data_IF_516364467306
#
_entry.id   IF_516364467306
#
_cell.length_a   1.000
_cell.length_b   1.000
_cell.length_c   1.000
_cell.angle_alpha   90.00
_cell.angle_beta   90.00
_cell.angle_gamma   90.00
#
_symmetry.space_group_name_H-M   'P 1'
#
loop_
_entity.id
_entity.type
_entity.pdbx_description
1 polymer ?
#
# COMPACT_ATOMS: atom_id res chain seq x y z
N UNK A 1 -18.58 -12.12 -10.47
CA UNK A 1 -18.25 -10.99 -9.30
C UNK A 1 -17.65 -9.76 -9.62
N UNK A 2 -18.79 -8.85 -9.46
CA UNK A 2 -18.79 -7.42 -9.84
C UNK A 2 -17.71 -6.73 -9.68
N UNK A 3 -16.53 -6.38 -11.16
CA UNK A 3 -15.41 -5.62 -10.91
C UNK A 3 -16.34 -4.29 -10.67
N UNK A 4 -16.19 -3.80 -9.35
CA UNK A 4 -16.78 -2.64 -8.85
C UNK A 4 -15.23 -1.72 -9.45
N UNK A 5 -14.54 -1.46 -10.53
CA UNK A 5 -13.90 -0.26 -10.66
C UNK A 5 -13.81 0.78 -9.68
N UNK A 6 -13.35 1.01 -8.35
CA UNK A 6 -13.18 1.29 -7.50
C UNK A 6 -13.19 3.20 -8.18
N UNK A 7 -14.16 4.08 -8.26
CA UNK A 7 -14.14 4.89 -8.57
C UNK A 7 -13.27 6.10 -7.93
N UNK A 8 -12.14 6.20 -8.49
CA UNK A 8 -10.77 6.54 -8.00
C UNK A 8 -10.49 7.59 -8.98
N UNK A 9 -10.01 9.19 -8.53
CA UNK A 9 -9.51 9.88 -9.29
C UNK A 9 -8.10 9.70 -10.00
N UNK A 10 -7.61 10.25 -10.93
CA UNK A 10 -5.89 9.41 -11.45
C UNK A 10 -5.11 9.58 -10.70
N UNK A 11 -4.90 10.56 -9.41
CA UNK A 11 -4.19 10.72 -8.54
C UNK A 11 -4.62 9.62 -7.84
N UNK A 12 -5.57 9.28 -7.11
CA UNK A 12 -5.71 7.78 -6.56
C UNK A 12 -5.69 6.64 -6.82
N UNK A 13 -5.88 6.77 -8.18
CA UNK A 13 -5.45 5.35 -9.01
C UNK A 13 -3.81 5.28 -9.12
N UNK A 14 -2.91 6.35 -9.40
CA UNK A 14 -1.53 6.52 -9.23
C UNK A 14 -1.18 5.50 -7.96
N UNK A 15 -1.76 6.34 -6.75
CA UNK A 15 -0.87 5.74 -5.49
C UNK A 15 -1.28 4.46 -5.44
N UNK A 16 -2.62 4.14 -5.61
CA UNK A 16 -3.38 3.29 -5.59
C UNK A 16 -2.12 1.85 -6.24
N UNK A 17 -1.41 2.45 -7.61
CA UNK A 17 -0.86 1.17 -8.50
C UNK A 17 0.66 1.53 -7.31
N UNK A 18 0.99 2.46 -7.54
CA UNK A 18 2.03 2.55 -6.34
C UNK A 18 2.02 1.74 -4.99
N UNK A 19 1.35 1.87 -4.09
CA UNK A 19 1.10 0.67 -3.18
C UNK A 19 1.19 -0.28 -3.64
N UNK A 20 1.07 -0.98 -4.11
CA UNK A 20 0.39 -2.62 -4.75
C UNK A 20 2.13 -2.48 -4.98
N UNK A 21 2.45 -2.03 -6.26
CA UNK A 21 3.70 -2.35 -6.53
C UNK A 21 5.24 -2.74 -5.29
N UNK A 22 5.07 -1.30 -4.16
CA UNK A 22 5.23 -1.77 -2.97
C UNK A 22 5.12 -2.64 -2.21
N UNK A 23 4.02 -3.10 -2.06
CA UNK A 23 3.45 -4.24 -1.20
C UNK A 23 3.92 -5.43 -1.85
N UNK A 24 3.83 -5.76 -3.20
CA UNK A 24 4.46 -6.70 -3.80
C UNK A 24 6.25 -7.35 -4.22
N UNK A 25 6.74 -5.72 -3.85
CA UNK A 25 8.48 -6.13 -3.57
C UNK A 25 8.61 -6.30 -2.38
N UNK A 26 7.49 -5.89 -1.23
CA UNK A 26 8.00 -6.22 0.36
C UNK A 26 7.97 -7.43 0.40
N UNK A 27 6.92 -8.22 0.27
CA UNK A 27 6.62 -9.81 -0.11
C UNK A 27 7.39 -10.37 -0.34
N UNK A 28 7.73 -9.94 -1.54
CA UNK A 28 8.70 -10.49 -2.58
C UNK A 28 10.20 -10.86 -1.40
N UNK A 29 10.66 -9.15 -1.31
CA UNK A 29 11.33 -9.23 -0.16
C UNK A 29 11.83 -9.70 0.62
N UNK A 30 10.66 -9.98 1.90
CA UNK A 30 10.80 -11.09 2.93
C UNK A 30 10.70 -12.23 2.64
N UNK A 31 10.46 -12.77 1.50
CA UNK A 31 10.43 -13.83 1.40
C UNK A 31 11.90 -14.38 0.86
N UNK A 32 12.61 -13.33 0.37
CA UNK A 32 14.32 -13.63 0.15
C UNK A 32 14.98 -13.46 1.28
N UNK A 33 14.56 -12.43 2.23
CA UNK A 33 15.55 -12.20 3.29
C UNK A 33 15.62 -13.66 3.71
N UNK A 34 14.36 -14.26 4.40
CA UNK A 34 14.33 -15.70 5.15
C UNK A 34 15.32 -16.62 4.47
N UNK A 35 15.87 -16.48 3.26
CA UNK A 35 16.86 -17.36 2.41
C UNK A 35 18.23 -17.48 2.51
N UNK A 36 18.22 -15.69 3.00
CA UNK A 36 19.54 -15.24 3.26
C UNK A 36 20.29 -15.66 4.09
N UNK A 37 21.35 -16.29 4.36
CA UNK A 37 22.50 -16.92 5.19
C UNK A 37 23.22 -15.92 5.93
N UNK A 38 23.83 -15.30 4.60
CA UNK A 38 24.86 -14.39 5.20
C UNK A 38 24.30 -13.27 6.13
N UNK A 39 24.64 -12.86 7.21
CA UNK A 39 24.04 -11.69 7.79
C UNK A 39 24.58 -10.34 7.88
N UNK A 40 25.51 -10.22 6.76
CA UNK A 40 25.91 -8.80 6.61
C UNK A 40 24.97 -8.14 5.05
N UNK A 41 24.66 -9.53 4.43
CA UNK A 41 23.66 -9.19 3.16
C UNK A 41 22.29 -9.35 3.97
N UNK A 42 21.75 -10.00 4.45
CA UNK A 42 20.39 -10.00 5.45
C UNK A 42 20.12 -8.64 5.96
N UNK A 43 21.09 -8.09 7.05
CA UNK A 43 20.95 -6.77 7.43
C UNK A 43 20.83 -5.62 6.39
N UNK A 44 21.85 -5.68 4.92
CA UNK A 44 21.51 -4.86 3.88
C UNK A 44 19.91 -4.75 3.46
N UNK A 45 19.88 -6.23 3.22
CA UNK A 45 18.21 -6.21 2.68
C UNK A 45 17.04 -5.93 3.33
N UNK A 46 17.27 -6.24 4.79
CA UNK A 46 16.24 -5.74 5.61
C UNK A 46 16.33 -4.17 6.05
N UNK A 47 17.36 -3.75 5.80
CA UNK A 47 17.76 -1.69 5.92
C UNK A 47 16.59 -1.48 4.38
N UNK A 48 16.88 -1.87 3.53
CA UNK A 48 15.95 -1.61 1.67
C UNK A 48 14.23 -1.81 1.71
N UNK A 49 14.25 -2.92 2.85
CA UNK A 49 12.81 -3.10 2.95
C UNK A 49 12.23 -2.28 4.25
N UNK A 50 12.87 -2.19 5.30
CA UNK A 50 12.34 -0.98 6.15
C UNK A 50 12.29 0.22 6.00
N UNK A 51 13.26 0.75 4.15
CA UNK A 51 12.99 2.08 4.37
C UNK A 51 11.18 1.72 2.58
N UNK A 52 11.22 0.87 2.11
CA UNK A 52 9.84 0.51 1.48
C UNK A 52 8.96 0.66 2.34
N UNK A 53 8.57 -0.42 3.10
CA UNK A 53 8.01 -0.08 4.23
C UNK A 53 7.38 1.79 4.73
N UNK A 54 8.21 1.79 5.15
CA UNK A 54 8.00 3.51 5.44
C UNK A 54 7.46 4.23 3.90
N UNK A 55 7.78 4.10 2.85
CA UNK A 55 7.61 4.30 1.63
C UNK A 55 6.18 4.50 1.71
N UNK A 56 5.75 3.23 1.59
CA UNK A 56 4.64 2.48 1.37
C UNK A 56 3.21 3.43 2.99
N UNK A 57 3.20 3.10 3.89
CA UNK A 57 3.52 3.97 4.66
C UNK A 57 2.61 4.92 4.52
N UNK A 58 4.09 6.31 3.74
CA UNK A 58 3.55 7.48 3.10
C UNK A 58 2.73 7.30 1.60
N UNK A 59 2.49 6.43 1.04
CA UNK A 59 1.19 6.63 0.07
C UNK A 59 0.13 6.55 0.49
N UNK A 60 0.12 5.48 1.86
CA UNK A 60 -1.20 5.18 2.40
C UNK A 60 -1.99 6.19 2.94
N UNK A 61 -1.01 7.02 3.65
CA UNK A 61 -1.45 8.54 4.10
C UNK A 61 -1.48 9.57 2.94
N UNK A 62 -1.13 9.12 1.82
CA UNK A 62 -1.54 10.24 0.88
C UNK A 62 -2.54 9.86 0.23
N UNK A 63 -3.03 8.37 0.05
CA UNK A 63 -4.18 7.98 0.03
C UNK A 63 -5.26 7.91 0.89
N UNK A 64 -5.01 8.27 1.90
CA UNK A 64 -6.48 8.64 2.91
C UNK A 64 -6.79 9.97 2.44
N UNK A 65 -5.49 10.77 2.43
CA UNK A 65 -5.98 12.58 2.02
C UNK A 65 -6.50 12.45 1.10
N UNK A 66 -6.40 12.39 0.13
CA UNK A 66 -7.06 12.11 -1.56
C UNK A 66 -8.58 11.61 -1.54
N UNK A 67 -8.82 10.30 -0.10
CA UNK A 67 -10.17 10.17 0.03
C UNK A 67 -10.93 11.21 0.75
N UNK A 68 -10.22 11.63 1.76
CA UNK A 68 -10.56 12.74 2.05
C UNK A 68 -11.44 13.97 1.41
N UNK A 69 -10.07 14.53 0.44
CA UNK A 69 -10.49 15.80 -0.39
C UNK A 69 -11.41 15.29 -0.89
N UNK A 70 -11.99 13.77 -1.40
CA UNK A 70 -13.05 13.71 -2.64
C UNK A 70 -14.22 13.32 -1.57
N UNK A 71 -13.98 12.48 -0.36
CA UNK A 71 -15.16 12.80 0.22
C UNK A 71 -16.22 12.87 0.66
N UNK A 72 -16.80 14.74 0.15
CA UNK A 72 -17.85 15.25 0.25
C UNK A 72 -18.59 14.82 -0.96
N UNK A 73 -18.06 14.61 -2.18
CA UNK A 73 -18.01 14.71 -3.90
C UNK A 73 -18.66 13.28 -3.67
N UNK A 74 -18.01 12.16 -3.37
CA UNK A 74 -18.50 10.93 -3.51
C UNK A 74 -19.69 10.41 -2.79
N UNK A 75 -19.82 9.29 -3.62
CA UNK A 75 -21.22 8.40 -2.72
C UNK A 75 -20.86 7.87 -1.80
N UNK A 76 -21.58 7.97 -0.05
CA UNK A 76 -21.03 7.23 0.60
C UNK A 76 -20.91 5.26 0.50
N UNK A 77 -21.35 5.09 -0.43
CA UNK A 77 -20.63 3.70 -0.91
C UNK A 77 -19.47 3.44 -1.36
N UNK A 78 -19.10 5.05 -2.35
CA UNK A 78 -18.07 5.25 -3.02
C UNK A 78 -16.49 5.09 -2.07
N UNK A 79 -16.99 5.87 -0.83
CA UNK A 79 -16.23 6.11 -0.08
C UNK A 79 -16.15 4.87 1.38
N UNK A 80 -17.37 3.94 1.34
CA UNK A 80 -16.96 3.13 2.44
C UNK A 80 -15.97 2.03 0.99
N UNK A 81 -15.78 1.64 0.47
CA UNK A 81 -14.89 1.22 -0.86
C UNK A 81 -13.51 1.54 -0.09
N UNK A 82 -13.62 2.47 -0.74
CA UNK A 82 -11.91 3.45 -0.67
C UNK A 82 -11.16 3.43 0.82
N UNK A 83 -12.39 3.58 2.24
CA UNK A 83 -12.18 2.72 2.96
C UNK A 83 -11.51 1.67 3.79
N UNK A 84 -12.23 0.65 3.28
CA UNK A 84 -12.08 -0.47 3.31
C UNK A 84 -10.75 -1.41 2.46
N UNK A 85 -10.76 -0.74 1.14
CA UNK A 85 -9.52 -0.81 0.35
C UNK A 85 -8.06 -0.05 1.55
N UNK A 86 -8.24 1.38 1.65
CA UNK A 86 -7.25 1.99 2.57
C UNK A 86 -6.95 0.83 3.92
N UNK A 87 -8.04 0.17 4.76
CA UNK A 87 -7.73 -0.75 5.63
C UNK A 87 -6.64 -2.32 5.35
N UNK A 88 -7.60 -2.17 4.17
CA UNK A 88 -6.81 -3.88 3.86
C UNK A 88 -4.94 -3.34 3.48
N UNK A 89 -4.64 -2.39 3.14
CA UNK A 89 -3.44 -2.29 3.03
C UNK A 89 -2.59 -1.10 4.27
N UNK A 90 -3.09 -0.80 5.35
CA UNK A 90 -2.69 -0.53 6.67
C UNK A 90 -2.57 -2.19 7.14
N UNK A 91 -3.63 -3.09 6.88
CA UNK A 91 -3.54 -4.56 7.96
C UNK A 91 -2.22 -5.00 7.00
N UNK A 92 -1.58 -5.05 6.08
CA UNK A 92 -0.65 -5.54 5.21
C UNK A 92 0.44 -5.19 6.11
N UNK A 93 0.62 -3.85 6.39
CA UNK A 93 1.88 -3.45 6.81
C UNK A 93 1.50 -3.84 8.38
N UNK A 94 0.87 -4.26 8.88
CA UNK A 94 0.47 -4.52 10.74
C UNK A 94 0.98 -5.87 10.69
N UNK A 95 0.86 -6.60 9.19
CA UNK A 95 1.01 -8.31 9.73
C UNK A 95 2.86 -8.44 9.51
#
# INVERSE_FOLDING_TARGET
MANLQLQMNPTMEQIHGEIRDTMRALANGFQKLDKIKDSNRQSKQLEELTEKMRECKRLIKEFDREIKDEDSRNPPEVNKQLNDEKQSMVRFLKT
#
